data_IF_308430619293
#
_entry.id   IF_308430619293
#
_cell.length_a   1.000
_cell.length_b   1.000
_cell.length_c   1.000
_cell.angle_alpha   90.00
_cell.angle_beta   90.00
_cell.angle_gamma   90.00
#
_symmetry.space_group_name_H-M   'P 1'
#
loop_
_entity.id
_entity.type
_entity.pdbx_description
1 polymer ?
#
# COMPACT_ATOMS: atom_id res chain seq x y z
N UNK A 1 16.77 -24.57 -17.14
CA UNK A 1 16.91 -22.99 -16.71
C UNK A 1 17.33 -22.05 -15.58
N UNK A 2 17.67 -20.93 -15.64
CA UNK A 2 17.49 -20.87 -14.30
C UNK A 2 16.30 -19.68 -13.88
N UNK A 3 15.81 -19.84 -12.50
CA UNK A 3 14.49 -18.63 -12.16
C UNK A 3 14.71 -17.29 -12.17
N UNK A 4 14.83 -16.00 -12.69
CA UNK A 4 14.27 -15.15 -12.05
C UNK A 4 13.85 -14.51 -11.09
N UNK A 5 14.83 -13.27 -9.88
CA UNK A 5 14.42 -13.38 -9.06
C UNK A 5 12.63 -13.18 -8.48
N UNK A 6 11.97 -12.79 -9.68
CA UNK A 6 10.69 -12.64 -9.66
C UNK A 6 9.57 -13.68 -9.30
N UNK A 7 10.51 -14.54 -10.30
CA UNK A 7 10.05 -16.00 -10.19
C UNK A 7 10.06 -16.68 -8.91
N UNK A 8 11.45 -16.12 -8.01
CA UNK A 8 12.03 -17.04 -6.68
C UNK A 8 10.78 -16.44 -5.87
N UNK A 9 11.02 -15.42 -5.83
CA UNK A 9 10.05 -14.52 -4.66
C UNK A 9 8.16 -14.81 -4.83
N UNK A 10 7.85 -15.00 -6.06
CA UNK A 10 6.19 -15.34 -6.33
C UNK A 10 6.61 -16.74 -5.68
N UNK A 11 7.53 -18.26 -6.33
CA UNK A 11 7.19 -19.05 -5.85
C UNK A 11 7.37 -19.36 -4.36
N UNK A 12 8.41 -18.98 -3.56
CA UNK A 12 8.45 -19.09 -2.24
C UNK A 12 7.10 -18.35 -1.21
N UNK A 13 6.29 -17.29 -2.31
CA UNK A 13 4.76 -16.81 -1.47
C UNK A 13 3.64 -17.84 -1.51
N UNK A 14 3.82 -18.35 -3.10
CA UNK A 14 2.65 -19.25 -3.42
C UNK A 14 2.50 -20.74 -2.93
N UNK A 15 4.18 -20.77 -2.64
CA UNK A 15 4.96 -22.81 -2.44
C UNK A 15 4.76 -23.74 -3.70
N UNK A 16 4.75 -22.88 -4.92
CA UNK A 16 4.58 -23.81 -6.29
C UNK A 16 5.61 -23.05 -7.41
N UNK A 17 6.15 -23.75 -8.00
CA UNK A 17 7.00 -23.14 -9.19
C UNK A 17 5.74 -22.41 -10.13
N UNK A 18 6.32 -21.24 -10.39
CA UNK A 18 5.78 -19.99 -11.46
C UNK A 18 6.29 -19.97 -12.57
N UNK A 19 5.84 -19.17 -13.75
CA UNK A 19 6.44 -19.17 -15.14
C UNK A 19 5.31 -18.15 -15.81
N UNK A 20 5.95 -17.02 -16.32
CA UNK A 20 5.73 -15.99 -17.02
C UNK A 20 4.02 -16.51 -17.58
N UNK A 21 3.22 -16.07 -17.81
CA UNK A 21 2.02 -16.24 -18.11
C UNK A 21 0.80 -17.08 -16.98
N UNK A 22 1.63 -17.60 -16.47
CA UNK A 22 0.70 -18.63 -14.75
C UNK A 22 -0.04 -17.41 -14.47
N UNK A 23 -1.50 -17.39 -13.76
CA UNK A 23 -2.53 -16.60 -12.90
C UNK A 23 -2.24 -17.23 -11.43
N UNK A 24 -1.76 -16.55 -10.78
CA UNK A 24 -1.10 -17.62 -9.79
C UNK A 24 -2.25 -16.36 -7.91
N UNK A 25 -2.77 -17.31 -7.36
CA UNK A 25 -2.80 -16.40 -5.87
C UNK A 25 -1.76 -16.18 -5.05
N UNK A 26 -1.64 -14.70 -4.75
CA UNK A 26 -0.87 -14.37 -4.15
C UNK A 26 -0.64 -13.81 -2.65
N UNK A 27 -0.35 -14.37 -1.65
CA UNK A 27 0.03 -13.46 0.02
C UNK A 27 0.11 -11.64 0.08
N UNK A 28 -0.49 -10.73 0.14
CA UNK A 28 0.54 -9.87 0.01
C UNK A 28 1.05 -9.29 1.44
N UNK A 29 2.18 -8.94 1.28
CA UNK A 29 2.87 -8.69 3.02
C UNK A 29 2.35 -6.87 3.37
N UNK A 30 2.24 -6.31 2.14
CA UNK A 30 2.17 -4.84 2.85
C UNK A 30 1.31 -4.01 2.06
N UNK A 31 0.68 -3.09 1.93
CA UNK A 31 -0.20 -2.29 1.54
C UNK A 31 0.26 -0.86 1.51
N UNK A 32 0.30 -0.29 0.59
CA UNK A 32 1.02 1.42 0.57
C UNK A 32 -0.03 2.48 -0.39
N UNK A 33 -0.15 3.02 0.39
CA UNK A 33 -1.37 3.82 -0.45
C UNK A 33 -0.77 5.62 -0.05
N UNK A 34 -0.65 6.19 -1.11
CA UNK A 34 -0.53 7.58 -1.12
C UNK A 34 -1.77 8.95 -1.08
N UNK A 35 -1.60 10.33 -0.72
CA UNK A 35 -2.31 11.08 -0.45
C UNK A 35 -3.29 11.26 -1.67
N UNK A 36 -2.56 11.16 -2.99
CA UNK A 36 -3.42 11.19 -4.25
C UNK A 36 -4.50 10.51 -4.29
N UNK A 37 -3.75 8.75 -4.02
CA UNK A 37 -5.01 7.76 -4.07
C UNK A 37 -6.26 7.83 -2.94
N UNK A 38 -6.01 7.83 -1.55
CA UNK A 38 -6.08 7.54 -0.51
C UNK A 38 -8.18 8.53 -0.61
N UNK A 39 -8.57 9.14 -0.94
CA UNK A 39 -10.10 9.52 -1.62
C UNK A 39 -10.51 8.42 -2.41
N UNK A 40 -9.97 7.90 -3.69
CA UNK A 40 -10.68 6.97 -4.28
C UNK A 40 -10.94 5.21 -3.97
N UNK A 41 -9.54 5.38 -3.04
CA UNK A 41 -9.57 3.65 -1.52
C UNK A 41 -10.83 4.03 -0.87
N UNK A 42 -10.81 4.77 -0.54
CA UNK A 42 -11.71 5.33 1.13
C UNK A 42 -13.04 4.93 0.30
N UNK A 43 -13.78 6.00 -0.77
CA UNK A 43 -14.54 5.80 -1.52
C UNK A 43 -14.98 4.21 -1.77
N UNK A 44 -14.23 3.38 -2.71
CA UNK A 44 -14.80 2.41 -3.30
C UNK A 44 -14.62 1.22 -2.03
N UNK A 45 -13.71 1.65 -1.17
CA UNK A 45 -14.06 0.40 0.07
C UNK A 45 -15.22 0.72 0.76
N UNK A 46 -15.43 1.86 0.81
CA UNK A 46 -17.60 1.79 0.95
C UNK A 46 -18.00 1.67 0.58
N UNK A 47 -18.17 2.06 -0.74
CA UNK A 47 -19.01 0.98 -2.18
C UNK A 47 -18.81 -0.64 -2.22
N UNK A 48 -17.95 -0.72 -1.67
CA UNK A 48 -17.57 -2.56 -2.09
C UNK A 48 -18.58 -3.03 -0.03
N UNK A 49 -18.68 -2.05 0.46
CA UNK A 49 -19.13 -2.17 1.84
C UNK A 49 -18.25 -3.15 3.18
N UNK A 50 -17.40 -2.94 2.95
CA UNK A 50 -16.19 -3.22 3.58
C UNK A 50 -16.47 -2.53 5.11
N UNK A 51 -16.31 -3.29 5.79
CA UNK A 51 -16.65 -2.43 7.61
C UNK A 51 -14.77 -2.49 8.67
N UNK A 52 -14.11 -3.32 7.74
CA UNK A 52 -12.81 -3.65 8.60
C UNK A 52 -11.55 -3.25 7.08
N UNK A 53 -10.26 -3.23 7.65
CA UNK A 53 -9.48 -3.54 6.93
C UNK A 53 -8.90 -4.95 7.35
N UNK A 54 -7.97 -5.81 6.09
CA UNK A 54 -7.78 -7.13 6.73
C UNK A 54 -7.02 -7.49 7.54
N UNK A 55 -6.03 -6.60 7.99
CA UNK A 55 -4.88 -5.93 8.69
C UNK A 55 -4.21 -4.53 8.84
N UNK A 56 -4.83 -3.92 9.42
CA UNK A 56 -4.02 -2.19 9.71
C UNK A 56 -2.85 -2.24 9.62
N UNK A 57 -2.43 -3.18 10.33
CA UNK A 57 -0.69 -3.15 10.75
C UNK A 57 -0.16 -3.30 9.69
N UNK A 58 -0.71 -3.98 8.61
CA UNK A 58 -0.26 -3.80 7.13
C UNK A 58 -0.56 -2.82 6.11
N UNK A 59 -1.19 -1.93 6.49
CA UNK A 59 -1.60 -0.88 5.63
C UNK A 59 -0.56 0.53 5.88
N UNK A 60 0.03 0.67 5.03
CA UNK A 60 0.69 2.38 5.09
C UNK A 60 0.04 3.12 4.61
N UNK A 61 -0.03 4.49 5.36
CA UNK A 61 -0.68 6.02 4.24
C UNK A 61 0.54 6.86 4.20
N UNK A 62 0.56 7.02 3.18
CA UNK A 62 2.02 8.00 3.65
C UNK A 62 1.52 9.60 2.38
N UNK A 63 2.06 10.75 3.21
CA UNK A 63 1.36 12.02 2.52
C UNK A 63 2.81 12.40 1.69
N UNK A 64 3.15 12.41 0.60
CA UNK A 64 4.86 13.06 -0.07
C UNK A 64 4.18 13.67 -1.58
N UNK A 65 3.22 13.39 -2.19
CA UNK A 65 2.35 13.76 -3.59
C UNK A 65 2.11 15.56 -3.63
N UNK A 66 1.56 15.65 -2.32
CA UNK A 66 0.78 17.22 -2.41
C UNK A 66 1.46 18.11 -1.22
N UNK A 67 2.10 17.46 -0.94
CA UNK A 67 3.11 17.62 0.73
C UNK A 67 4.21 18.29 -0.08
N UNK A 68 4.36 19.69 0.46
CA UNK A 68 3.59 20.50 1.01
C UNK A 68 2.66 20.87 0.17
N UNK A 69 1.15 21.21 0.63
CA UNK A 69 -0.19 21.63 -0.20
C UNK A 69 0.23 22.39 -1.18
N UNK A 70 0.17 22.74 -2.37
CA UNK A 70 0.22 23.62 -3.28
C UNK A 70 -1.22 24.33 -3.61
N UNK A 71 -2.26 23.86 -3.19
CA UNK A 71 -3.47 24.29 -2.83
C UNK A 71 -4.44 24.14 -1.62
N UNK A 72 -5.64 25.00 -1.94
CA UNK A 72 -6.45 24.60 -0.85
C UNK A 72 -7.12 22.76 -1.08
N UNK A 73 -7.38 22.92 -2.20
CA UNK A 73 -7.75 21.71 -2.25
C UNK A 73 -7.46 20.09 -1.92
N UNK A 74 -5.84 20.36 -2.13
CA UNK A 74 -5.07 19.58 -1.79
C UNK A 74 -4.99 19.18 -0.52
N UNK A 75 -5.72 19.68 0.44
CA UNK A 75 -5.87 19.99 2.05
C UNK A 75 -7.30 18.46 2.03
N UNK A 76 -8.47 18.35 1.01
CA UNK A 76 -9.49 17.11 1.08
C UNK A 76 -8.39 15.87 0.90
N UNK A 77 -7.68 15.56 -0.01
CA UNK A 77 -6.84 14.16 0.58
C UNK A 77 -6.40 13.97 1.74
N UNK A 78 -5.53 15.45 2.53
CA UNK A 78 -5.25 14.70 4.15
C UNK A 78 -6.46 14.90 4.99
N UNK A 79 -7.67 15.18 4.65
CA UNK A 79 -9.22 14.82 5.35
C UNK A 79 -9.27 13.68 5.26
N UNK A 80 -9.58 12.88 3.90
CA UNK A 80 -10.22 11.45 3.53
C UNK A 80 -8.72 10.81 4.22
N UNK A 81 -7.89 10.63 4.09
CA UNK A 81 -7.03 9.79 4.58
C UNK A 81 -7.21 9.97 6.16
N UNK A 82 -7.14 10.98 6.58
CA UNK A 82 -7.03 10.84 8.44
C UNK A 82 -8.16 10.33 8.59
N UNK A 83 -9.21 10.46 7.97
CA UNK A 83 -10.82 9.99 7.99
C UNK A 83 -10.89 8.14 8.51
N UNK A 84 -10.22 8.17 7.11
CA UNK A 84 -9.62 6.90 6.63
C UNK A 84 -8.66 6.18 7.55
N UNK A 85 -7.59 6.56 7.95
CA UNK A 85 -6.88 6.10 8.87
C UNK A 85 -7.91 6.19 9.97
N UNK A 86 -8.15 6.99 10.78
CA UNK A 86 -8.96 6.32 12.16
C UNK A 86 -10.01 5.58 12.01
N UNK A 87 -10.78 5.82 10.95
CA UNK A 87 -11.87 4.83 11.19
C UNK A 87 -11.57 3.30 11.17
N UNK A 88 -10.79 2.94 10.25
CA UNK A 88 -10.29 1.59 9.91
C UNK A 88 -9.06 1.04 10.91
N UNK A 89 -8.85 2.30 11.83
CA UNK A 89 -7.11 1.59 12.66
C UNK A 89 -6.20 1.82 11.97
N UNK A 90 -5.60 2.30 11.19
CA UNK A 90 -4.15 2.36 10.23
C UNK A 90 -3.43 3.06 11.67
N UNK A 91 -2.43 2.74 12.24
CA UNK A 91 -1.39 2.90 12.88
C UNK A 91 0.01 3.78 11.81
N UNK A 92 0.41 3.10 10.83
CA UNK A 92 1.53 3.38 10.37
C UNK A 92 0.53 4.66 8.61
N UNK A 93 1.00 5.84 9.63
CA UNK A 93 0.51 7.48 8.58
C UNK A 93 1.50 8.12 9.27
N UNK A 94 2.44 8.20 7.76
CA UNK A 94 3.61 9.39 7.54
C UNK A 94 3.21 10.31 6.86
N UNK A 95 3.67 11.80 7.48
CA UNK A 95 3.38 13.04 6.77
C UNK A 95 4.83 13.56 6.84
N UNK A 96 4.69 13.66 5.95
CA UNK A 96 5.90 14.67 5.65
C UNK A 96 7.31 14.41 5.96
N UNK A 97 7.52 12.76 5.77
CA UNK A 97 8.45 12.16 6.63
C UNK A 97 9.63 11.78 5.76
N UNK A 98 8.81 11.75 3.73
CA UNK A 98 10.35 11.62 2.58
C UNK A 98 9.02 11.01 1.80
N UNK A 99 9.64 10.37 1.05
CA UNK A 99 9.18 9.66 -0.79
C UNK A 99 8.64 8.26 -0.08
N UNK A 100 7.15 8.05 -0.50
CA UNK A 100 6.30 7.14 -0.20
C UNK A 100 7.66 6.11 -0.22
N UNK A 101 8.21 5.34 -1.82
CA UNK A 101 8.47 4.31 -2.09
C UNK A 101 10.14 4.35 -0.72
N UNK A 102 10.33 5.50 -0.73
CA UNK A 102 12.18 5.18 0.28
C UNK A 102 11.53 4.99 1.50
N UNK A 103 10.29 5.52 2.22
CA UNK A 103 10.10 5.34 3.35
C UNK A 103 9.65 3.69 3.68
N UNK A 104 8.91 3.03 2.56
CA UNK A 104 8.71 1.60 2.61
C UNK A 104 9.93 0.60 3.11
N UNK A 105 10.69 1.04 2.51
CA UNK A 105 12.32 0.13 2.42
C UNK A 105 12.87 0.80 4.10
N UNK A 106 12.90 1.89 4.11
CA UNK A 106 13.59 2.10 5.03
C UNK A 106 12.92 2.55 6.65
N UNK A 107 11.39 2.26 7.12
CA UNK A 107 10.92 1.94 8.03
C UNK A 107 11.14 0.50 8.13
N UNK A 108 11.20 0.10 6.97
CA UNK A 108 11.39 -1.72 6.88
C UNK A 108 9.72 -2.73 6.91
N UNK A 109 9.03 -1.75 6.29
CA UNK A 109 7.57 -2.20 5.63
C UNK A 109 7.84 -2.64 4.95
N UNK A 110 8.59 -2.89 3.80
CA UNK A 110 8.63 -3.64 2.67
C UNK A 110 10.20 -4.11 2.63
N UNK A 111 10.62 -5.74 2.83
CA UNK A 111 11.85 -6.30 3.17
C UNK A 111 12.16 -7.20 1.65
N UNK A 112 13.38 -7.17 1.43
CA UNK A 112 13.98 -8.00 0.15
C UNK A 112 13.01 -9.53 0.35
N UNK A 113 11.89 -9.87 -0.59
CA UNK A 113 11.39 -11.23 -0.78
C UNK A 113 9.85 -10.88 -0.49
N UNK A 114 9.23 -9.51 -0.10
CA UNK A 114 8.07 -9.47 0.10
C UNK A 114 7.27 -8.82 -1.41
N UNK A 115 5.85 -9.24 -1.45
CA UNK A 115 5.12 -8.65 -2.21
C UNK A 115 4.17 -7.73 -1.34
N UNK A 116 4.48 -6.81 -2.09
CA UNK A 116 4.24 -5.20 -1.63
C UNK A 116 2.85 -4.90 -2.66
N UNK A 117 1.68 -4.32 -2.53
CA UNK A 117 1.07 -3.40 -2.95
C UNK A 117 0.82 -1.97 -3.24
N UNK A 118 0.97 -1.19 -4.72
CA UNK A 118 1.77 0.09 -4.20
C UNK A 118 0.74 0.66 -5.39
N UNK A 119 -0.40 1.74 -5.25
CA UNK A 119 -1.19 1.97 -6.27
C UNK A 119 -2.27 1.34 -6.84
N UNK A 120 -3.19 0.68 -5.97
CA UNK A 120 -3.88 -0.34 -5.98
C UNK A 120 -5.30 0.81 -6.90
#
# INVERSE_FOLDING_TARGET
MGETVIEKIIRNNVGKTVKPGDIVTVNVDRVMIHDIFIPFVAEKFEEMGFTKLWDPDKAVLIYDHLVPASQLDDTRHFHAGDAFARKYGMKNVHRSDGICHQLMTECGYAKPGNLSLIHI
#
